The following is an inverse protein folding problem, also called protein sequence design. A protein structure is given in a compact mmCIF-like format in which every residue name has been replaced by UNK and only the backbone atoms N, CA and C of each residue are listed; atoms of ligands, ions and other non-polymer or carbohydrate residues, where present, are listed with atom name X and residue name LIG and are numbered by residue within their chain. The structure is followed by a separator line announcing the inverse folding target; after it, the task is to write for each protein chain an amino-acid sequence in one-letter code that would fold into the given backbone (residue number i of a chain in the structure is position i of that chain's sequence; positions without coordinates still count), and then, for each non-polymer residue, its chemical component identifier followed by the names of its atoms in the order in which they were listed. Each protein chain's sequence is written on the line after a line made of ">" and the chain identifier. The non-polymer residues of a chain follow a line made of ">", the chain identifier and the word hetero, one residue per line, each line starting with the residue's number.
data_IF_780166634891
#
_entry.id   IF_780166634891
#
_cell.length_a   1.000
_cell.length_b   1.000
_cell.length_c   1.000
_cell.angle_alpha   90.00
_cell.angle_beta   90.00
_cell.angle_gamma   90.00
#
_symmetry.space_group_name_H-M   'P 1'
#
loop_
_entity.id
_entity.type
_entity.pdbx_description
1 polymer ?
#
# COMPACT_ATOMS: atom_id res chain seq x y z
N UNK A 1 -13.49 8.83 -21.05
CA UNK A 1 -13.95 8.50 -19.79
C UNK A 1 -12.65 9.47 -18.40
N UNK A 2 -11.38 8.95 -19.08
CA UNK A 2 -10.27 9.67 -17.90
C UNK A 2 -10.20 11.21 -18.41
N UNK A 3 -10.20 11.65 -19.52
CA UNK A 3 -10.16 13.05 -20.04
C UNK A 3 -11.30 14.19 -19.43
N UNK A 4 -12.64 13.02 -18.77
CA UNK A 4 -13.61 14.09 -18.31
C UNK A 4 -13.98 13.70 -16.95
N UNK A 5 -13.05 13.06 -16.39
CA UNK A 5 -12.99 12.67 -14.85
C UNK A 5 -12.19 12.49 -14.17
N UNK A 6 -10.68 12.81 -14.66
CA UNK A 6 -9.60 13.17 -13.92
C UNK A 6 -9.65 14.47 -13.31
N UNK A 7 -9.41 14.56 -12.13
CA UNK A 7 -9.27 15.83 -11.12
C UNK A 7 -7.89 16.10 -10.85
N UNK A 8 -7.06 17.01 -12.29
CA UNK A 8 -5.77 17.39 -12.10
C UNK A 8 -5.21 18.23 -10.82
N UNK A 9 -6.23 19.37 -10.63
CA UNK A 9 -5.77 20.20 -9.30
C UNK A 9 -7.16 20.35 -8.26
N UNK A 10 -7.14 19.26 -7.22
CA UNK A 10 -8.10 18.96 -6.64
C UNK A 10 -8.40 20.79 -5.46
N UNK A 11 -7.68 21.46 -5.64
CA UNK A 11 -7.12 22.59 -4.67
C UNK A 11 -6.52 22.30 -3.59
N UNK A 12 -5.43 21.16 -3.54
CA UNK A 12 -4.54 20.79 -2.96
C UNK A 12 -3.20 19.87 -3.53
N UNK A 13 -1.76 19.99 -3.03
CA UNK A 13 -0.93 19.06 -3.56
C UNK A 13 -1.59 17.23 -4.01
N UNK A 14 -1.72 16.77 -4.57
CA UNK A 14 -1.76 15.14 -4.79
C UNK A 14 -0.11 14.25 -4.48
N UNK A 15 -0.34 13.94 -3.72
CA UNK A 15 0.99 12.83 -3.57
C UNK A 15 1.56 12.08 -5.02
N UNK A 16 2.50 11.84 -5.22
CA UNK A 16 3.11 10.91 -6.34
C UNK A 16 2.94 9.52 -6.21
N UNK A 17 3.01 9.11 -4.56
CA UNK A 17 2.83 7.89 -4.66
C UNK A 17 2.20 7.72 -2.77
N UNK A 18 1.70 6.41 -2.65
CA UNK A 18 0.69 6.30 -1.91
C UNK A 18 1.20 6.33 -0.22
N UNK A 19 2.98 6.36 -0.20
CA UNK A 19 3.48 6.19 0.89
C UNK A 19 4.19 8.21 1.34
N UNK A 20 3.15 9.04 0.38
CA UNK A 20 3.10 10.39 0.77
C UNK A 20 2.31 10.59 1.12
N UNK A 21 1.05 10.18 1.05
CA UNK A 21 -0.54 10.59 1.95
C UNK A 21 -0.25 11.12 3.18
N UNK A 22 -0.38 11.99 3.41
CA UNK A 22 -0.08 12.99 4.58
C UNK A 22 -1.07 13.21 5.15
N UNK A 23 -2.71 13.64 4.81
CA UNK A 23 -3.85 14.64 4.92
C UNK A 23 -4.81 13.88 4.80
N UNK A 24 -5.73 14.02 5.55
CA UNK A 24 -7.19 13.33 5.17
C UNK A 24 -7.65 13.24 3.60
N UNK A 25 -7.49 15.20 3.23
CA UNK A 25 -7.81 15.70 2.18
C UNK A 25 -7.59 14.33 1.11
N UNK A 26 -6.22 14.14 0.84
CA UNK A 26 -5.33 13.49 -0.03
C UNK A 26 -6.09 12.15 0.05
N UNK A 27 -6.17 11.50 1.29
CA UNK A 27 -6.63 9.93 1.54
C UNK A 27 -8.24 9.97 1.17
N UNK A 28 -8.99 10.64 1.44
CA UNK A 28 -10.11 10.62 0.94
C UNK A 28 -10.68 10.69 -0.44
N UNK A 29 -9.73 11.63 -1.22
CA UNK A 29 -9.82 11.96 -2.61
C UNK A 29 -9.19 10.98 -3.21
N UNK A 30 -7.81 9.94 -3.16
CA UNK A 30 -7.56 9.21 -3.73
C UNK A 30 -8.58 7.88 -2.94
N UNK A 31 -8.99 7.49 -2.42
CA UNK A 31 -9.66 6.49 -2.14
C UNK A 31 -11.27 6.44 -2.75
N UNK A 32 -11.57 7.97 -3.25
CA UNK A 32 -12.65 8.48 -3.57
C UNK A 32 -12.37 8.01 -5.30
N UNK A 33 -11.00 8.73 -5.88
CA UNK A 33 -10.79 8.01 -7.67
C UNK A 33 -10.57 6.45 -7.04
N UNK A 34 -9.93 6.27 -6.46
CA UNK A 34 -9.60 4.46 -6.68
C UNK A 34 -11.46 3.86 -6.80
N UNK A 35 -12.42 4.34 -6.26
CA UNK A 35 -13.42 4.00 -6.13
C UNK A 35 -14.17 3.90 -7.21
N UNK A 36 -14.53 5.02 -7.87
CA UNK A 36 -14.72 6.15 -9.18
C UNK A 36 -13.95 5.45 -9.97
N UNK A 37 -12.64 4.84 -10.53
CA UNK A 37 -12.01 4.20 -11.91
C UNK A 37 -12.89 2.77 -11.45
N UNK A 38 -12.59 2.13 -10.41
CA UNK A 38 -13.34 0.75 -9.82
C UNK A 38 -14.76 0.28 -10.61
N UNK A 39 -15.26 1.24 -9.91
CA UNK A 39 -17.27 1.39 -10.62
C UNK A 39 -17.34 1.69 -11.68
N UNK A 40 -16.77 2.29 -12.47
CA UNK A 40 -16.10 2.89 -13.94
C UNK A 40 -15.62 1.40 -14.62
N UNK A 41 -15.18 0.56 -13.93
CA UNK A 41 -14.53 -0.92 -14.44
C UNK A 41 -13.04 -1.08 -15.13
N UNK A 42 -12.53 0.24 -14.54
CA UNK A 42 -11.08 0.50 -15.73
C UNK A 42 -9.96 -0.01 -14.35
N UNK A 43 -10.57 -0.59 -13.42
CA UNK A 43 -9.41 -1.27 -12.64
C UNK A 43 -9.97 -2.82 -12.09
N UNK A 44 -8.96 -3.83 -12.06
CA UNK A 44 -9.45 -4.70 -11.52
C UNK A 44 -9.88 -6.00 -12.58
N UNK A 45 -9.61 -5.34 -13.62
CA UNK A 45 -10.16 -5.67 -15.08
C UNK A 45 -9.70 -7.07 -15.54
N UNK A 46 -8.73 -7.58 -14.69
CA UNK A 46 -8.52 -9.18 -15.44
C UNK A 46 -8.01 -10.03 -14.18
N UNK A 47 -9.03 -9.70 -12.55
CA UNK A 47 -9.16 -10.64 -11.72
C UNK A 47 -10.28 -10.94 -11.98
N UNK A 48 -10.49 -12.66 -11.36
CA UNK A 48 -12.13 -13.47 -11.55
C UNK A 48 -12.95 -12.18 -10.77
N UNK A 49 -14.13 -12.35 -11.75
CA UNK A 49 -15.56 -12.05 -11.53
C UNK A 49 -15.75 -12.26 -10.27
N UNK A 50 -15.98 -13.53 -9.74
CA UNK A 50 -16.59 -14.03 -8.54
C UNK A 50 -15.62 -13.47 -7.44
N UNK A 51 -14.89 -12.31 -7.65
CA UNK A 51 -14.14 -11.88 -6.21
C UNK A 51 -14.47 -10.34 -6.69
N UNK A 52 -14.93 -10.01 -7.53
CA UNK A 52 -15.36 -8.52 -7.76
C UNK A 52 -14.71 -7.96 -9.16
N UNK A 53 -13.45 -8.97 -9.83
CA UNK A 53 -12.71 -8.45 -10.89
C UNK A 53 -13.98 -8.47 -12.21
N UNK A 54 -13.19 -8.00 -13.35
CA UNK A 54 -13.70 -8.14 -14.54
C UNK A 54 -14.10 -9.34 -15.41
N UNK A 55 -12.43 -10.35 -15.15
CA UNK A 55 -12.46 -11.58 -16.07
C UNK A 55 -12.06 -11.26 -17.38
N UNK A 56 -11.20 -9.89 -17.49
CA UNK A 56 -11.15 -9.74 -18.77
C UNK A 56 -9.86 -10.17 -19.06
N UNK A 57 -8.76 -10.16 -20.35
CA UNK A 57 -7.92 -10.67 -20.40
C UNK A 57 -6.84 -9.31 -20.29
N UNK A 58 -5.87 -9.76 -19.39
CA UNK A 58 -4.53 -8.61 -18.37
C UNK A 58 -4.26 -7.75 -19.51
N UNK A 59 -4.26 -7.77 -20.43
CA UNK A 59 -3.54 -5.85 -21.75
C UNK A 59 -4.66 -5.26 -21.59
N UNK A 60 -5.88 -5.44 -21.20
CA UNK A 60 -7.19 -4.46 -20.96
C UNK A 60 -7.26 -3.37 -19.75
N UNK A 61 -6.10 -4.07 -18.67
CA UNK A 61 -5.67 -3.26 -17.59
C UNK A 61 -4.04 -2.65 -17.71
N UNK A 62 -3.63 -3.30 -18.60
CA UNK A 62 -2.23 -2.47 -19.16
C UNK A 62 -2.81 -1.08 -20.06
N UNK A 63 -3.71 -1.37 -20.93
CA UNK A 63 -4.41 -0.36 -22.02
C UNK A 63 -4.81 0.69 -20.84
N UNK A 64 -5.57 0.38 -20.01
CA UNK A 64 -6.51 1.39 -19.17
C UNK A 64 -5.41 2.60 -18.32
N UNK A 65 -5.04 1.09 -17.68
CA UNK A 65 -2.94 2.01 -17.18
C UNK A 65 -2.32 2.88 -17.68
N UNK A 66 -2.00 2.69 -18.94
CA UNK A 66 -1.63 3.81 -19.78
C UNK A 66 -2.38 4.69 -19.87
N UNK A 67 -3.74 4.69 -20.49
CA UNK A 67 -4.52 5.50 -20.21
C UNK A 67 -4.15 6.74 -19.21
N UNK A 68 -4.48 5.84 -17.89
CA UNK A 68 -4.49 6.89 -16.75
C UNK A 68 -3.11 7.63 -17.08
N UNK A 69 -2.05 7.02 -17.06
CA UNK A 69 -0.84 8.07 -16.89
C UNK A 69 -0.69 9.09 -18.30
N UNK A 70 -1.29 8.64 -19.10
CA UNK A 70 -1.45 9.72 -20.23
C UNK A 70 -2.34 10.85 -20.06
N UNK A 71 -3.50 11.13 -18.62
CA UNK A 71 -3.89 11.63 -18.45
C UNK A 71 -3.47 12.52 -17.19
N UNK A 72 -2.78 12.12 -16.52
CA UNK A 72 -2.45 12.92 -15.41
C UNK A 72 -3.11 12.50 -14.21
N UNK A 73 -3.64 11.27 -14.71
CA UNK A 73 -4.79 10.79 -13.56
C UNK A 73 -3.92 10.59 -12.00
N UNK A 74 -4.90 11.07 -11.21
CA UNK A 74 -4.37 10.59 -9.74
C UNK A 74 -4.11 9.12 -9.49
N UNK A 75 -2.98 8.43 -9.24
CA UNK A 75 -2.43 7.54 -8.37
C UNK A 75 -4.30 6.76 -7.98
N UNK A 76 -3.67 5.16 -8.13
CA UNK A 76 -4.35 4.60 -6.88
C UNK A 76 -3.68 4.79 -5.46
N UNK A 77 -4.59 4.31 -4.33
CA UNK A 77 -4.38 4.24 -2.90
C UNK A 77 -3.77 3.09 -2.47
N UNK A 78 -4.63 2.13 -3.20
CA UNK A 78 -4.56 0.98 -2.17
C UNK A 78 -3.63 -0.27 -2.45
N UNK A 79 -2.04 0.48 -2.96
CA UNK A 79 -1.15 -0.05 -3.28
C UNK A 79 -1.02 -1.64 -2.98
N UNK A 80 -0.92 -1.80 -1.53
CA UNK A 80 -0.46 -2.59 -0.78
C UNK A 80 -1.50 -3.84 -1.03
N UNK A 81 -2.82 -3.68 -0.67
CA UNK A 81 -3.74 -5.04 -1.27
C UNK A 81 -3.41 -5.37 -2.89
N UNK A 82 -3.79 -4.45 -3.65
CA UNK A 82 -4.31 -4.45 -5.09
C UNK A 82 -2.49 -4.56 -5.41
N UNK A 83 -1.42 -4.68 -5.01
CA UNK A 83 -0.40 -4.97 -5.67
C UNK A 83 0.32 -5.91 -5.18
N UNK A 84 0.54 -6.52 -4.27
CA UNK A 84 0.52 -7.69 -3.55
C UNK A 84 -0.23 -8.54 -2.51
N UNK A 85 -0.98 -8.35 -1.79
CA UNK A 85 -1.91 -8.71 -0.85
C UNK A 85 -3.24 -9.70 -1.61
N UNK A 86 -3.91 -8.97 -2.78
CA UNK A 86 -4.59 -9.44 -3.55
C UNK A 86 -4.02 -10.45 -4.38
N UNK A 87 -3.26 -10.20 -4.73
CA UNK A 87 -2.23 -11.12 -5.58
C UNK A 87 -1.65 -12.49 -5.34
N UNK A 88 -1.28 -12.21 -3.57
CA UNK A 88 -0.94 -13.55 -2.96
C UNK A 88 -1.83 -14.44 -2.59
N UNK A 89 -3.32 -13.83 -2.18
CA UNK A 89 -4.56 -14.02 -2.17
C UNK A 89 -5.46 -15.03 -3.03
N UNK A 90 -5.33 -13.94 -4.08
CA UNK A 90 -5.57 -15.10 -5.64
C UNK A 90 -4.55 -16.49 -5.43
N UNK A 91 -3.41 -16.54 -5.68
CA UNK A 91 -2.82 -16.96 -5.36
C UNK A 91 -2.66 -18.72 -4.49
N UNK A 92 -2.34 -18.31 -2.95
CA UNK A 92 -2.77 -19.25 -2.04
C UNK A 92 -3.62 -18.79 -1.59
N UNK A 93 -4.68 -18.09 -1.32
CA UNK A 93 -5.60 -17.87 -0.35
C UNK A 93 -6.91 -18.77 0.14
N UNK A 94 -6.92 -19.23 0.60
CA UNK A 94 -8.79 -19.58 1.31
C UNK A 94 -9.45 -19.21 -0.07
N UNK A 95 -10.78 -19.83 -0.43
CA UNK A 95 -11.98 -19.43 -0.92
C UNK A 95 -12.65 -18.46 0.02
N UNK A 96 -12.53 -18.29 0.96
CA UNK A 96 -13.32 -17.48 2.04
C UNK A 96 -12.61 -16.21 1.95
N UNK A 97 -11.49 -16.49 1.94
CA UNK A 97 -10.82 -14.93 2.08
C UNK A 97 -10.72 -14.50 0.72
N UNK A 98 -10.88 -15.58 -0.50
CA UNK A 98 -10.78 -14.23 -1.42
C UNK A 98 -11.93 -13.77 -1.70
N UNK A 99 -13.41 -14.29 -1.24
CA UNK A 99 -14.69 -13.76 -1.43
C UNK A 99 -14.69 -12.42 -0.83
N UNK A 100 -14.48 -12.41 0.56
CA UNK A 100 -14.34 -11.51 1.68
C UNK A 100 -13.57 -10.05 1.55
N UNK A 101 -12.50 -10.21 0.73
CA UNK A 101 -11.41 -9.29 0.24
C UNK A 101 -11.30 -8.42 -0.75
N UNK A 102 -11.34 -9.64 -1.73
CA UNK A 102 -10.86 -8.86 -2.90
C UNK A 102 -11.53 -7.76 -3.78
N UNK A 103 -13.03 -7.71 -3.14
CA UNK A 103 -13.87 -6.91 -3.68
C UNK A 103 -13.41 -5.33 -2.96
N UNK A 104 -13.79 -5.81 -1.90
CA UNK A 104 -13.13 -4.58 -1.06
C UNK A 104 -11.76 -3.40 -1.35
N UNK A 105 -10.74 -4.92 -0.93
CA UNK A 105 -9.72 -3.80 -1.92
C UNK A 105 -9.38 -3.78 -2.85
N UNK A 106 -10.48 -4.34 -3.89
CA UNK A 106 -10.35 -3.51 -5.56
C UNK A 106 -10.99 -1.99 -5.65
N UNK A 107 -12.23 -1.66 -4.83
CA UNK A 107 -13.03 -0.49 -4.34
C UNK A 107 -12.12 0.31 -3.72
N UNK A 108 -11.06 0.06 -3.08
CA UNK A 108 -10.44 1.02 -1.46
C UNK A 108 -11.63 0.89 -0.55
N UNK A 109 -13.03 0.38 -0.72
CA UNK A 109 -13.58 0.15 0.81
C UNK A 109 -13.44 -0.12 2.01
N UNK A 110 -11.58 -0.75 2.02
CA UNK A 110 -11.34 -1.24 3.03
C UNK A 110 -9.46 -1.18 2.28
N UNK A 111 -8.92 -0.31 3.09
CA UNK A 111 -7.60 -0.45 3.29
C UNK A 111 -6.53 -0.96 3.91
N UNK A 112 -5.64 -1.39 3.15
CA UNK A 112 -4.73 -2.12 3.62
C UNK A 112 -3.34 -1.52 3.75
N UNK A 113 -2.63 -2.32 4.85
CA UNK A 113 -1.20 -2.01 4.98
C UNK A 113 -0.66 -3.55 5.33
N UNK A 114 1.26 -2.82 5.68
CA UNK A 114 1.90 -3.79 5.67
C UNK A 114 3.19 -3.99 6.90
N UNK A 115 2.78 -5.01 8.09
CA UNK A 115 3.54 -5.04 9.07
C UNK A 115 4.24 -6.10 9.25
N UNK A 116 5.45 -5.74 8.57
CA UNK A 116 6.79 -6.92 8.40
C UNK A 116 7.61 -6.16 9.22
N UNK A 117 8.75 -5.10 9.03
CA UNK A 117 9.84 -4.46 9.35
C UNK A 117 9.08 -4.13 11.00
N UNK A 118 10.37 -4.34 11.72
CA UNK A 118 10.41 -4.20 13.39
C UNK A 118 11.59 -2.85 13.18
N UNK A 119 11.31 -2.34 14.25
CA UNK A 119 12.86 -1.28 15.04
C UNK A 119 13.74 -1.87 14.82
N UNK A 120 14.26 -2.98 15.35
CA UNK A 120 15.43 -4.14 15.44
C UNK A 120 15.72 -4.54 14.02
N UNK A 121 14.45 -5.11 13.40
CA UNK A 121 14.40 -5.88 12.35
C UNK A 121 14.07 -5.72 11.08
N UNK A 122 14.48 -4.87 10.32
CA UNK A 122 14.88 -4.66 8.70
C UNK A 122 14.55 -5.65 7.99
N UNK A 123 16.18 -5.22 7.67
CA UNK A 123 16.79 -6.05 6.14
C UNK A 123 16.96 -7.48 7.10
N UNK A 124 17.16 -7.83 8.35
CA UNK A 124 17.14 -9.06 9.37
C UNK A 124 15.54 -9.25 9.24
N UNK A 125 14.14 -9.58 8.56
CA UNK A 125 13.28 -9.68 8.65
C UNK A 125 12.75 -11.10 9.14
N UNK A 126 13.53 -12.32 8.93
CA UNK A 126 13.31 -13.11 9.57
C UNK A 126 13.89 -13.22 11.23
N UNK A 127 14.44 -12.38 11.70
CA UNK A 127 14.75 -12.05 13.13
C UNK A 127 13.61 -11.66 13.92
N UNK A 128 12.51 -11.46 12.58
CA UNK A 128 11.14 -10.71 13.71
C UNK A 128 10.55 -11.36 15.14
N UNK A 129 10.42 -10.47 15.65
CA UNK A 129 10.28 -10.79 17.36
C UNK A 129 8.49 -10.62 17.66
N UNK A 130 7.69 -9.79 17.02
CA UNK A 130 6.21 -9.39 17.39
C UNK A 130 5.43 -10.87 17.39
N UNK A 131 4.85 -11.00 18.64
CA UNK A 131 4.52 -12.21 19.21
C UNK A 131 3.43 -12.52 18.86
N UNK A 132 2.52 -13.75 18.66
CA UNK A 132 1.20 -13.57 18.44
C UNK A 132 1.44 -15.61 19.21
N UNK A 133 0.53 -15.29 20.32
CA UNK A 133 0.08 -16.31 21.10
C UNK A 133 -1.11 -16.66 20.66
N UNK A 134 -1.38 -18.48 20.51
CA UNK A 134 -2.92 -18.88 20.19
C UNK A 134 -3.61 -18.29 21.67
N UNK A 135 -4.93 -18.30 21.67
CA UNK A 135 -5.52 -18.13 22.84
C UNK A 135 -7.32 -18.33 22.29
N UNK A 136 -7.62 -19.55 22.14
CA UNK A 136 -8.80 -19.93 21.50
C UNK A 136 -8.90 -19.80 19.83
N UNK A 137 -10.10 -18.55 19.45
CA UNK A 137 -10.49 -18.91 18.33
C UNK A 137 -9.53 -17.60 17.62
N UNK A 138 -8.90 -16.86 18.95
CA UNK A 138 -7.82 -15.49 18.70
C UNK A 138 -5.89 -15.82 18.86
N UNK A 139 -5.58 -14.88 18.12
CA UNK A 139 -4.16 -14.64 18.46
C UNK A 139 -3.97 -13.51 19.32
N UNK A 140 -3.13 -13.25 20.17
CA UNK A 140 -2.55 -12.24 21.40
C UNK A 140 -1.47 -11.94 20.45
N UNK A 141 -1.58 -10.40 19.63
CA UNK A 141 -0.29 -9.69 19.63
C UNK A 141 0.18 -8.83 20.60
N UNK A 142 1.77 -8.63 20.82
CA UNK A 142 2.83 -8.07 21.55
C UNK A 142 3.62 -8.08 20.52
N UNK A 143 4.21 -6.27 20.55
CA UNK A 143 5.18 -5.98 19.89
C UNK A 143 5.15 -4.99 19.16
N UNK A 144 5.80 -4.16 18.07
CA UNK A 144 5.83 -3.22 17.09
C UNK A 144 6.13 -3.25 15.67
N UNK A 145 5.26 -2.70 14.66
CA UNK A 145 5.88 -2.77 13.24
C UNK A 145 6.28 -1.16 13.32
N UNK A 146 7.25 -0.81 11.78
CA UNK A 146 7.45 0.16 11.71
C UNK A 146 7.66 0.50 10.38
N UNK A 147 7.54 1.46 9.43
CA UNK A 147 7.31 1.70 8.41
C UNK A 147 6.44 1.38 7.62
N UNK A 148 5.34 1.19 8.25
CA UNK A 148 4.07 1.12 7.73
C UNK A 148 3.25 1.79 7.06
N UNK A 149 3.06 1.68 5.37
CA UNK A 149 2.31 2.87 5.04
C UNK A 149 1.06 2.74 5.34
N UNK A 150 0.45 3.79 4.94
CA UNK A 150 -1.17 4.16 5.26
C UNK A 150 -1.36 3.41 6.62
N UNK A 151 -0.88 3.01 7.86
CA UNK A 151 -0.85 2.24 8.68
C UNK A 151 -2.07 2.84 10.26
N UNK A 152 -2.00 3.92 9.72
CA UNK A 152 -3.22 5.03 10.64
C UNK A 152 -4.69 5.18 10.33
N UNK A 153 -4.37 4.67 9.40
CA UNK A 153 -5.61 4.56 7.97
C UNK A 153 -6.33 2.97 7.93
N UNK A 154 -5.64 2.29 7.76
CA UNK A 154 -5.76 0.76 7.09
C UNK A 154 -6.76 0.23 8.23
N UNK A 155 -7.75 -0.22 7.50
CA UNK A 155 -8.68 -1.59 7.75
C UNK A 155 -8.00 -2.53 8.33
N UNK A 156 -7.16 -3.16 7.26
CA UNK A 156 -6.25 -4.35 7.57
C UNK A 156 -4.87 -4.36 7.66
N UNK A 157 -4.03 -5.21 8.06
CA UNK A 157 -3.05 -5.51 7.64
C UNK A 157 -2.36 -6.53 7.58
N UNK A 158 -1.57 -6.99 6.58
CA UNK A 158 -0.91 -8.33 6.45
C UNK A 158 0.62 -8.27 7.62
N UNK A 159 0.49 -9.09 8.53
CA UNK A 159 1.43 -9.14 9.55
C UNK A 159 2.17 -10.34 9.65
N UNK A 160 3.88 -10.13 9.66
CA UNK A 160 4.55 -10.95 9.82
C UNK A 160 4.54 -11.35 11.79
N UNK A 161 3.92 -11.94 12.18
CA UNK A 161 4.53 -12.32 13.34
C UNK A 161 4.90 -14.11 14.09
N UNK A 162 5.74 -13.53 15.40
CA UNK A 162 6.52 -15.43 15.90
C UNK A 162 5.17 -15.64 16.66
N UNK A 163 4.66 -16.80 16.48
CA UNK A 163 4.20 -18.06 16.74
C UNK A 163 5.01 -18.85 17.74
N UNK A 164 6.18 -19.38 17.31
CA UNK A 164 6.99 -19.97 18.31
C UNK A 164 8.31 -19.69 17.59
N UNK A 165 9.50 -20.01 18.91
CA UNK A 165 10.68 -19.90 18.88
C UNK A 165 11.45 -21.32 18.58
N UNK A 166 10.59 -22.66 18.71
CA UNK A 166 10.69 -23.38 19.09
C UNK A 166 10.78 -24.16 17.12
N UNK A 167 12.35 -24.08 16.77
CA UNK A 167 12.35 -24.76 15.04
C UNK A 167 13.95 -24.54 15.01
N UNK A 168 14.46 -25.21 13.45
CA UNK A 168 15.61 -25.29 12.74
C UNK A 168 15.95 -24.28 12.61
N UNK A 169 15.29 -23.23 12.25
CA UNK A 169 16.33 -21.72 11.95
C UNK A 169 15.28 -20.27 12.74
N UNK A 170 15.58 -19.51 12.50
CA UNK A 170 15.18 -18.30 12.57
C UNK A 170 13.93 -17.84 11.78
N UNK A 171 13.72 -18.35 10.47
CA UNK A 171 12.47 -18.17 9.64
C UNK A 171 11.63 -19.14 10.12
N UNK A 172 11.65 -20.40 10.55
CA UNK A 172 10.43 -21.19 11.49
C UNK A 172 10.12 -20.89 12.65
N UNK A 173 8.76 -20.80 12.74
CA UNK A 173 7.93 -20.44 13.89
C UNK A 173 7.05 -18.89 13.44
N UNK A 174 7.69 -18.01 12.02
CA UNK A 174 7.06 -17.17 11.29
C UNK A 174 5.63 -17.61 11.28
N UNK A 175 4.32 -16.52 11.24
CA UNK A 175 3.04 -16.58 10.90
C UNK A 175 2.66 -15.95 10.39
N UNK A 176 2.01 -15.46 9.39
CA UNK A 176 1.27 -14.81 8.38
C UNK A 176 -0.08 -14.69 8.83
N UNK A 177 -0.74 -13.48 9.07
CA UNK A 177 -2.15 -13.01 9.36
C UNK A 177 -2.49 -11.95 8.78
N UNK A 178 -3.95 -12.12 8.49
CA UNK A 178 -5.19 -10.68 7.96
C UNK A 178 -5.57 -10.33 9.13
N UNK A 179 -4.34 -9.32 9.59
CA UNK A 179 -5.18 -8.68 10.82
C UNK A 179 -5.89 -7.39 10.92
N UNK A 180 -7.68 -7.21 11.09
CA UNK A 180 -7.96 -6.19 11.47
C UNK A 180 -7.23 -4.94 12.48
N UNK A 181 -6.93 -3.98 11.95
CA UNK A 181 -6.19 -2.94 12.45
C UNK A 181 -6.99 -1.50 13.45
N UNK A 182 -8.87 -2.29 13.48
CA UNK A 182 -9.34 -1.37 14.43
C UNK A 182 -10.05 -2.53 15.54
N UNK A 183 -9.13 -2.64 16.17
CA UNK A 183 -9.40 -3.46 17.22
C UNK A 183 -8.64 -3.04 18.74
N UNK A 184 -9.06 -3.25 20.06
CA UNK A 184 -8.28 -3.06 21.24
C UNK A 184 -6.55 -2.76 21.14
N UNK A 185 -6.22 -2.65 22.09
CA UNK A 185 -4.46 -3.01 21.93
C UNK A 185 -3.79 -2.18 20.31
N UNK A 186 -4.19 -2.09 19.58
CA UNK A 186 -3.49 -1.36 18.50
C UNK A 186 -3.44 0.05 18.20
N UNK A 187 -2.19 0.32 18.92
CA UNK A 187 -1.88 1.81 18.58
C UNK A 187 -0.72 2.33 17.40
N UNK A 188 -1.25 3.52 16.85
CA UNK A 188 0.05 4.14 15.86
C UNK A 188 0.14 5.51 16.01
N UNK A 189 1.49 5.22 15.08
CA UNK A 189 2.12 6.75 15.69
C UNK A 189 3.01 6.99 14.21
N UNK A 190 2.43 8.07 13.62
CA UNK A 190 2.57 8.76 12.31
C UNK A 190 4.43 8.92 12.42
N UNK A 191 5.33 8.66 11.59
CA UNK A 191 6.39 9.11 11.19
C UNK A 191 6.67 9.83 10.18
N UNK A 192 7.23 11.49 10.85
CA UNK A 192 8.04 12.17 9.40
C UNK A 192 8.91 11.76 8.96
N UNK A 193 8.62 11.82 7.63
CA UNK A 193 10.07 11.77 6.43
C UNK A 193 10.97 13.18 6.49
N UNK A 194 12.10 13.09 5.94
CA UNK A 194 12.96 13.24 5.57
C UNK A 194 12.21 15.19 4.43
N UNK A 195 11.53 14.60 3.73
CA UNK A 195 10.82 15.60 3.18
C UNK A 195 9.84 16.17 3.46
N UNK A 196 9.31 15.91 5.24
CA UNK A 196 8.49 16.24 5.72
C UNK A 196 7.27 16.17 5.75
N UNK A 197 6.40 14.66 4.99
CA UNK A 197 5.58 14.08 5.41
C UNK A 197 5.17 13.04 5.98
N UNK A 198 4.04 12.57 6.42
CA UNK A 198 3.76 11.17 7.51
C UNK A 198 3.50 10.31 6.50
N UNK A 199 3.85 9.91 5.86
CA UNK A 199 3.42 8.83 5.07
C UNK A 199 3.34 7.52 5.48
N UNK A 200 4.72 7.30 6.46
CA UNK A 200 4.99 5.65 7.46
C UNK A 200 4.49 6.08 8.90
N UNK A 201 4.50 4.77 9.47
CA UNK A 201 3.60 4.39 10.74
C UNK A 201 4.35 3.38 11.24
N UNK A 202 4.47 3.95 12.63
CA UNK A 202 4.99 2.84 13.77
C UNK A 202 3.71 2.19 14.63
N UNK A 203 3.45 0.97 14.46
CA UNK A 203 2.22 0.65 15.08
C UNK A 203 2.55 -0.36 16.37
N UNK A 204 1.75 -0.13 17.54
CA UNK A 204 2.64 -1.16 18.28
C UNK A 204 1.26 -1.98 18.97
N UNK A 205 1.72 -2.87 19.57
CA UNK A 205 0.38 -4.35 19.71
C UNK A 205 0.64 -4.61 21.15
N UNK A 206 -0.44 -4.17 21.99
CA UNK A 206 -0.24 -4.34 23.31
C UNK A 206 -1.60 -5.30 23.73
N UNK A 207 -1.38 -6.84 23.53
CA UNK A 207 -2.68 -7.60 24.06
C UNK A 207 -3.81 -7.50 22.78
N UNK A 208 -3.25 -7.04 21.86
CA UNK A 208 -3.97 -7.04 20.57
C UNK A 208 -4.65 -8.37 20.11
N UNK A 209 -6.05 -8.73 19.91
CA UNK A 209 -7.00 -9.81 19.98
C UNK A 209 -7.28 -9.86 18.27
N UNK A 210 -6.34 -10.87 17.54
CA UNK A 210 -6.76 -11.18 16.17
C UNK A 210 -7.48 -11.91 15.64
N UNK A 211 -8.75 -12.17 14.79
CA UNK A 211 -9.17 -13.52 14.76
C UNK A 211 -8.20 -14.79 14.16
N UNK A 212 -7.96 -15.95 14.55
CA UNK A 212 -7.33 -17.26 14.11
C UNK A 212 -7.79 -17.42 12.57
N UNK A 213 -8.71 -17.08 12.14
CA UNK A 213 -9.04 -17.10 10.96
C UNK A 213 -8.53 -16.22 10.01
N UNK A 214 -7.97 -15.19 10.41
CA UNK A 214 -7.12 -14.29 10.07
C UNK A 214 -5.32 -15.03 9.34
N UNK A 215 -4.98 -16.24 10.11
CA UNK A 215 -3.72 -16.91 9.64
C UNK A 215 -3.62 -17.20 8.14
N UNK A 216 -2.86 -17.33 7.45
CA UNK A 216 -2.89 -17.44 5.94
C UNK A 216 -1.91 -18.78 6.01
N UNK A 217 -1.92 -19.88 5.43
CA UNK A 217 -1.27 -20.88 4.95
C UNK A 217 -1.35 -21.84 7.05
N UNK A 218 -0.27 -22.35 6.89
CA UNK A 218 -0.47 -22.95 8.49
C UNK A 218 0.66 -21.91 9.32
N UNK A 219 0.39 -22.40 10.88
CA UNK A 219 1.41 -21.74 12.05
C UNK A 219 2.64 -22.04 11.82
N UNK A 220 3.76 -20.94 11.96
CA UNK A 220 4.62 -21.63 11.64
C UNK A 220 5.58 -21.50 10.23
N UNK A 221 4.88 -21.17 9.18
CA UNK A 221 5.15 -21.19 7.77
C UNK A 221 4.78 -20.03 7.22
N UNK A 222 4.87 -18.63 7.72
CA UNK A 222 4.65 -17.25 7.40
C UNK A 222 5.79 -16.93 6.78
N UNK A 223 6.88 -17.24 6.88
CA UNK A 223 7.76 -16.65 6.02
C UNK A 223 8.17 -17.06 4.75
N UNK A 224 7.53 -17.93 4.73
CA UNK A 224 7.09 -18.99 2.76
C UNK A 224 5.91 -17.89 2.41
N UNK A 225 4.86 -17.13 3.31
CA UNK A 225 3.67 -16.76 2.79
C UNK A 225 4.77 -15.41 2.26
N UNK A 226 5.29 -14.67 3.15
CA UNK A 226 5.92 -13.34 3.50
C UNK A 226 6.66 -13.13 2.09
N UNK A 227 7.51 -14.13 1.47
CA UNK A 227 8.47 -14.33 0.71
C UNK A 227 7.71 -14.38 -1.07
N UNK A 228 6.81 -14.96 -0.90
CA UNK A 228 5.44 -14.80 -1.78
C UNK A 228 5.25 -13.39 -1.99
N UNK A 229 4.84 -12.86 -0.60
CA UNK A 229 4.53 -11.31 -0.69
C UNK A 229 5.19 -10.37 -1.89
N UNK A 230 6.69 -10.93 -1.06
CA UNK A 230 8.09 -9.86 -1.51
C UNK A 230 7.98 -10.06 -3.17
N UNK A 231 7.84 -11.18 -3.78
CA UNK A 231 7.55 -11.36 -5.00
C UNK A 231 6.50 -10.62 -6.03
N UNK A 232 5.42 -10.19 -5.60
CA UNK A 232 4.99 -9.16 -5.84
C UNK A 232 5.12 -7.83 -6.28
N UNK A 233 5.59 -7.38 -4.42
CA UNK A 233 6.02 -6.40 -4.52
C UNK A 233 7.51 -6.03 -5.10
N UNK A 234 8.11 -6.70 -5.39
CA UNK A 234 9.31 -6.31 -6.02
C UNK A 234 9.25 -6.82 -7.73
N UNK A 235 8.08 -7.22 -7.98
CA UNK A 235 7.62 -7.43 -9.35
C UNK A 235 8.31 -8.24 -10.18
N UNK A 236 9.01 -9.41 -9.51
CA UNK A 236 9.50 -10.81 -9.81
C UNK A 236 8.15 -11.79 -10.25
N UNK A 237 6.92 -11.07 -9.78
CA UNK A 237 5.77 -11.93 -10.78
C UNK A 237 5.26 -10.87 -10.88
N UNK A 238 4.12 -10.87 -12.23
CA UNK A 238 3.81 -9.92 -12.79
C UNK A 238 1.95 -9.53 -12.18
N UNK A 239 2.21 -8.64 -11.91
CA UNK A 239 0.85 -7.85 -10.59
C UNK A 239 -0.49 -7.90 -11.81
N UNK A 240 -0.97 -8.80 -11.95
CA UNK A 240 -2.61 -8.58 -12.84
C UNK A 240 -3.61 -7.15 -12.65
N UNK A 241 -3.20 -6.60 -12.15
CA UNK A 241 -3.96 -5.16 -11.30
C UNK A 241 -3.07 -4.54 -12.38
N UNK A 242 -1.78 -4.54 -12.57
CA UNK A 242 -1.07 -3.33 -13.58
C UNK A 242 -1.13 -2.04 -12.87
N UNK A 243 -1.27 -1.67 -11.35
CA UNK A 243 -1.77 -0.84 -10.96
C UNK A 243 -0.65 0.80 -10.70
N UNK A 244 -1.67 1.60 -11.04
CA UNK A 244 -1.10 2.90 -11.14
C UNK A 244 -0.87 3.58 -9.95
N UNK A 245 0.05 3.01 -8.99
CA UNK A 245 0.59 3.31 -7.54
C UNK A 245 1.73 4.46 -7.34
N UNK A 246 2.41 4.82 -8.00
CA UNK A 246 3.68 5.76 -8.14
C UNK A 246 3.21 6.50 -9.36
N UNK A 247 3.64 7.75 -9.60
CA UNK A 247 3.78 8.67 -10.45
C UNK A 247 5.19 8.97 -10.59
N UNK A 248 5.62 8.39 -11.82
CA UNK A 248 7.12 9.02 -11.75
C UNK A 248 7.39 11.09 -12.06
N UNK A 249 7.97 11.37 -11.77
CA UNK A 249 7.90 12.84 -12.02
C UNK A 249 9.51 12.76 -12.14
N UNK A 250 9.72 12.89 -13.58
CA UNK A 250 11.35 13.53 -14.53
C UNK A 250 11.49 14.86 -14.16
N UNK A 251 12.89 15.12 -14.67
CA UNK A 251 13.40 16.62 -14.21
C UNK A 251 12.42 17.48 -15.16
N UNK A 252 11.89 17.16 -16.43
CA UNK A 252 11.39 17.87 -17.33
C UNK A 252 9.46 18.44 -16.72
N UNK A 253 9.44 17.22 -15.80
CA UNK A 253 8.00 17.56 -14.91
C UNK A 253 8.36 18.46 -13.53
N UNK A 254 9.31 18.46 -12.94
CA UNK A 254 9.66 19.32 -11.59
C UNK A 254 9.69 20.52 -12.34
N UNK A 255 10.40 21.09 -13.50
CA UNK A 255 10.58 22.30 -14.46
C UNK A 255 8.91 22.76 -14.66
N UNK A 256 7.83 21.89 -15.33
CA UNK A 256 6.91 22.11 -15.74
C UNK A 256 6.26 22.56 -14.44
N UNK A 257 6.04 22.18 -13.32
CA UNK A 257 5.62 21.93 -12.22
C UNK A 257 6.15 23.99 -11.70
N UNK A 258 7.40 24.12 -11.58
CA UNK A 258 8.26 25.26 -11.24
C UNK A 258 7.59 26.22 -12.63
N UNK A 259 7.01 25.69 -13.65
CA UNK A 259 6.44 27.12 -14.50
C UNK A 259 5.07 27.53 -13.73
N UNK A 260 4.11 26.53 -13.38
CA UNK A 260 2.51 27.17 -12.67
C UNK A 260 2.84 27.38 -11.74
N UNK A 261 3.51 27.10 -10.50
CA UNK A 261 3.91 27.24 -9.12
C UNK A 261 3.91 28.92 -8.98
N UNK A 262 3.30 29.37 -7.83
CA UNK A 262 3.68 30.73 -7.55
C UNK A 262 4.30 30.36 -5.94
N UNK A 263 5.09 31.55 -5.71
CA UNK A 263 5.32 32.25 -4.33
C UNK A 263 5.79 33.35 -4.30
N UNK A 264 4.43 33.88 -3.21
CA UNK A 264 4.32 34.95 -2.68
C UNK A 264 3.68 35.68 -4.04
N UNK A 265 3.10 35.27 -4.81
CA UNK A 265 2.15 35.32 -5.94
C UNK A 265 2.96 35.91 -6.73
N UNK A 266 4.09 35.44 -7.10
CA UNK A 266 4.89 35.57 -8.38
C UNK A 266 5.19 34.38 -8.90
N UNK A 267 5.32 34.05 -10.22
CA UNK A 267 5.89 32.53 -10.69
C UNK A 267 7.58 31.99 -10.11
N UNK A 268 7.59 30.68 -9.70
CA UNK A 268 8.51 30.60 -9.13
C UNK A 268 9.87 30.68 -9.75
N UNK A 269 9.81 30.31 -11.16
CA UNK A 269 10.76 30.50 -12.30
C UNK A 269 11.55 32.10 -12.50
N UNK A 270 10.55 33.20 -11.96
CA UNK A 270 10.91 34.20 -11.54
C UNK A 270 12.08 34.69 -10.15
N UNK A 271 11.91 33.64 -9.62
CA UNK A 271 13.28 33.74 -8.81
C UNK A 271 14.29 33.20 -9.04
N UNK A 272 15.74 33.91 -9.25
CA UNK A 272 16.88 33.32 -9.61
C UNK A 272 17.11 32.33 -8.98
N UNK A 273 17.17 32.03 -7.33
CA UNK A 273 17.47 31.21 -7.11
C UNK A 273 16.99 29.95 -7.22
N UNK A 274 15.68 29.75 -7.23
CA UNK A 274 15.00 28.58 -7.85
C UNK A 274 15.22 28.23 -8.97
N UNK A 275 15.27 29.14 -10.09
CA UNK A 275 16.13 28.76 -11.31
C UNK A 275 17.50 28.22 -11.17
N UNK A 276 18.55 28.49 -10.31
CA UNK A 276 20.04 27.53 -10.44
C UNK A 276 19.18 26.24 -9.67
N UNK A 277 18.60 26.28 -8.44
CA UNK A 277 18.81 25.01 -7.73
C UNK A 277 17.94 23.69 -9.29
N UNK A 278 17.01 24.67 -10.16
CA UNK A 278 16.37 23.54 -11.37
C UNK A 278 17.55 23.21 -12.18
N UNK A 279 18.50 24.02 -12.44
CA UNK A 279 19.44 24.08 -13.53
C UNK A 279 20.50 22.97 -12.84
N UNK A 280 20.83 23.09 -11.73
CA UNK A 280 21.61 22.21 -11.14
C UNK A 280 21.39 21.02 -10.79
N UNK A 281 19.57 21.07 -10.69
CA UNK A 281 19.34 19.17 -10.76
C UNK A 281 19.18 18.55 -11.80
N UNK A 282 19.26 19.57 -13.38
CA UNK A 282 19.11 19.08 -14.34
C UNK A 282 20.58 18.66 -14.87
N UNK A 283 21.24 19.21 -14.30
CA UNK A 283 22.95 18.70 -14.63
C UNK A 283 22.86 17.28 -13.90
N UNK A 284 23.00 17.27 -12.49
CA UNK A 284 23.27 15.62 -11.86
C UNK A 284 22.35 14.90 -12.62
#
# INVERSE_FOLDING_TARGET
>A
WFAENTVRDPGFMLPLTFMEVSTDQQFDFLRNWQRKVYEAGYFGMSWPTEYGGYGMHPEYQRIATRVMKSHDAPIMLNAIANGWTGPLLLDIGREEDKRRFIKPMLSAEEIWCQGFSEPEHGSDLGSAQTKAVRDGDEYVINGSKIWTSLGDRADYMILLARTSNDGPSKYAGLSFFLAPMKVPGIETRRLKKLTGEYGFTQCFFTDARIPASGLVGEEGQGWMVAMKTLEYERGAKVNPVGGYFVKEMDVMGVVDMARSAKRGGKPVLDDPVMRDKLVDYMIE
#
